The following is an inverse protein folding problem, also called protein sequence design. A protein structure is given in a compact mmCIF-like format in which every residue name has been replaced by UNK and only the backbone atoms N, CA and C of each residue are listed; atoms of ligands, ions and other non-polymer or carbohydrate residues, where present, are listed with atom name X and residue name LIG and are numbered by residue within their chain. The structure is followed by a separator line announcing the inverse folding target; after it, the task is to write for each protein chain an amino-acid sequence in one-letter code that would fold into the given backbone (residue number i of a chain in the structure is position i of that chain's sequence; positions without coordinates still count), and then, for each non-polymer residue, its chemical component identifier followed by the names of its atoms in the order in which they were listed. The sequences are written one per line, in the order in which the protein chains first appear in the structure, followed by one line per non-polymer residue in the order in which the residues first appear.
data_IF_425461172397
#
_entry.id   IF_425461172397
#
_cell.length_a   1.000
_cell.length_b   1.000
_cell.length_c   1.000
_cell.angle_alpha   90.00
_cell.angle_beta   90.00
_cell.angle_gamma   90.00
#
_symmetry.space_group_name_H-M   'P 1'
#
loop_
_entity.id
_entity.type
_entity.pdbx_description
1 polymer ?
#
# COMPACT_ATOMS: atom_id res chain seq x y z
N UNK A 1 7.19 14.22 14.18
CA UNK A 1 5.84 15.22 12.41
C UNK A 1 6.67 16.01 12.02
N UNK A 2 7.43 16.53 12.03
CA UNK A 2 8.76 17.16 10.99
C UNK A 2 9.35 16.20 10.22
N UNK A 3 9.75 15.26 10.69
CA UNK A 3 10.68 13.86 10.11
C UNK A 3 9.23 13.43 8.95
N UNK A 4 8.52 13.48 9.35
CA UNK A 4 7.37 12.33 8.93
C UNK A 4 7.46 13.48 7.37
N UNK A 5 7.01 14.58 7.55
CA UNK A 5 6.79 15.62 6.89
C UNK A 5 7.82 15.85 5.55
N UNK A 6 8.90 15.51 6.18
CA UNK A 6 10.29 15.58 5.32
C UNK A 6 10.48 14.33 4.37
N UNK A 7 9.94 13.06 4.84
CA UNK A 7 9.99 12.36 4.15
C UNK A 7 9.06 11.82 3.16
N UNK A 8 8.04 12.68 3.91
CA UNK A 8 6.76 12.76 2.24
C UNK A 8 7.34 13.48 1.21
N UNK A 9 8.17 14.43 1.33
CA UNK A 9 8.50 16.07 0.94
C UNK A 9 9.40 15.12 -0.52
N UNK A 10 9.97 14.66 0.43
CA UNK A 10 11.15 13.49 -0.05
C UNK A 10 10.50 12.49 -1.35
N UNK A 11 10.11 11.63 -0.82
CA UNK A 11 9.42 10.60 -1.70
C UNK A 11 8.50 11.43 -2.35
N UNK A 12 8.09 12.43 -2.61
CA UNK A 12 7.28 13.29 -4.22
C UNK A 12 8.25 13.48 -5.12
N UNK A 13 9.53 14.83 -4.61
CA UNK A 13 10.75 14.76 -4.95
C UNK A 13 11.47 13.76 -5.78
N UNK A 14 11.34 12.43 -5.27
CA UNK A 14 12.18 11.50 -5.85
C UNK A 14 11.27 10.47 -7.23
N UNK A 15 9.81 10.68 -6.85
CA UNK A 15 9.32 10.24 -7.26
C UNK A 15 8.00 11.20 -9.25
N UNK A 16 9.14 12.52 -9.27
CA UNK A 16 8.56 13.43 -10.13
C UNK A 16 7.95 13.08 -11.37
N UNK A 17 8.93 12.41 -11.76
CA UNK A 17 9.46 11.55 -12.97
C UNK A 17 7.56 10.60 -13.70
N UNK A 18 7.27 9.87 -12.12
CA UNK A 18 6.45 8.73 -12.65
C UNK A 18 5.30 9.64 -12.17
N UNK A 19 4.77 11.07 -11.36
CA UNK A 19 3.49 11.43 -11.38
C UNK A 19 3.85 11.97 -13.04
N UNK A 20 4.60 12.58 -13.27
CA UNK A 20 4.68 13.14 -15.03
C UNK A 20 3.89 12.00 -16.05
N UNK A 21 4.82 10.99 -15.63
CA UNK A 21 3.83 9.84 -16.37
C UNK A 21 2.23 9.29 -16.43
N UNK A 22 2.61 9.44 -15.33
CA UNK A 22 0.83 9.13 -14.73
C UNK A 22 -0.11 10.02 -14.83
N UNK A 23 0.37 11.58 -15.17
CA UNK A 23 -0.33 12.48 -15.38
C UNK A 23 -0.08 11.97 -16.85
N UNK A 24 0.60 11.68 -17.86
CA UNK A 24 0.14 11.38 -19.55
C UNK A 24 -1.11 10.28 -18.97
N UNK A 25 -0.45 8.96 -18.80
CA UNK A 25 -1.67 8.18 -18.72
C UNK A 25 -2.99 8.34 -18.57
N UNK A 26 -3.65 9.71 -17.42
CA UNK A 26 -4.85 10.16 -17.34
C UNK A 26 -5.10 10.95 -18.68
N UNK A 27 -4.15 11.77 -18.79
CA UNK A 27 -4.81 12.44 -20.12
C UNK A 27 -4.71 11.66 -20.97
N UNK A 28 -4.27 10.51 -21.46
CA UNK A 28 -5.15 9.39 -23.08
C UNK A 28 -6.06 8.65 -21.87
N UNK A 29 -5.73 8.59 -20.94
CA UNK A 29 -7.38 7.90 -20.41
C UNK A 29 -8.52 8.71 -20.79
N UNK A 30 -8.19 10.13 -20.36
CA UNK A 30 -9.46 11.60 -20.54
C UNK A 30 -9.76 11.20 -22.26
N UNK A 31 -9.03 11.25 -22.88
CA UNK A 31 -9.16 11.49 -24.33
C UNK A 31 -10.03 10.16 -24.72
N UNK A 32 -9.32 8.70 -24.80
CA UNK A 32 -9.95 7.80 -25.07
C UNK A 32 -11.16 7.25 -24.32
N UNK A 33 -11.40 7.71 -23.03
CA UNK A 33 -12.11 7.39 -22.01
C UNK A 33 -13.72 7.61 -22.50
N UNK A 34 -13.90 8.92 -23.12
CA UNK A 34 -15.03 9.03 -23.36
C UNK A 34 -15.45 8.42 -24.85
N UNK A 35 -14.87 7.68 -25.62
CA UNK A 35 -15.30 6.98 -26.82
C UNK A 35 -15.47 5.39 -26.27
N UNK A 36 -14.45 5.18 -25.06
CA UNK A 36 -14.42 3.73 -24.35
C UNK A 36 -15.96 3.59 -23.48
N UNK A 37 -15.93 4.75 -22.94
CA UNK A 37 -17.08 4.59 -21.87
C UNK A 37 -18.39 4.44 -22.44
N UNK A 38 -18.69 4.89 -23.91
CA UNK A 38 -20.12 4.33 -24.54
C UNK A 38 -20.19 2.92 -24.61
N UNK A 39 -19.58 2.37 -24.69
CA UNK A 39 -19.20 0.72 -24.97
C UNK A 39 -18.98 0.01 -23.39
N UNK A 40 -18.54 0.26 -22.15
CA UNK A 40 -17.85 -0.11 -21.01
C UNK A 40 -18.25 0.41 -19.91
N UNK A 41 -19.51 1.43 -20.19
CA UNK A 41 -20.65 1.74 -18.96
C UNK A 41 -19.17 2.47 -17.81
N UNK A 42 -18.04 3.04 -18.16
CA UNK A 42 -17.24 3.54 -16.98
C UNK A 42 -15.98 3.12 -16.55
N UNK A 43 -16.31 1.44 -16.75
CA UNK A 43 -15.40 0.63 -16.21
C UNK A 43 -14.02 0.84 -16.39
N UNK A 44 -13.65 1.20 -17.76
CA UNK A 44 -12.43 1.87 -18.47
C UNK A 44 -11.41 2.44 -17.68
N UNK A 45 -12.06 3.35 -16.44
CA UNK A 45 -11.15 3.89 -16.05
C UNK A 45 -10.96 3.77 -14.53
N UNK A 46 -11.58 2.37 -14.29
CA UNK A 46 -10.98 1.33 -13.33
C UNK A 46 -9.56 0.79 -13.74
N UNK A 47 -9.78 0.59 -15.19
CA UNK A 47 -7.99 -0.09 -15.32
C UNK A 47 -6.93 0.83 -15.56
N UNK A 48 -7.60 2.09 -15.67
CA UNK A 48 -6.53 3.01 -15.32
C UNK A 48 -5.99 3.33 -13.87
N UNK A 49 -7.14 3.14 -12.94
CA UNK A 49 -6.91 3.45 -11.55
C UNK A 49 -6.02 2.35 -11.18
N UNK A 50 -6.47 1.25 -11.55
CA UNK A 50 -5.51 0.28 -11.34
C UNK A 50 -3.92 0.20 -11.86
N UNK A 51 -3.97 0.48 -12.70
CA UNK A 51 -2.54 0.91 -13.14
C UNK A 51 -1.89 1.42 -12.80
N UNK A 52 -1.80 2.95 -12.47
CA UNK A 52 -1.67 3.72 -12.33
C UNK A 52 -1.10 3.40 -10.17
N UNK A 53 -1.84 3.48 -9.84
CA UNK A 53 -2.42 2.82 -7.98
C UNK A 53 -0.98 1.19 -7.91
N UNK A 54 -0.94 0.58 -9.14
CA UNK A 54 0.50 -0.53 -9.21
C UNK A 54 1.34 0.12 -9.40
N UNK A 55 1.18 0.96 -10.27
CA UNK A 55 2.67 2.06 -10.64
C UNK A 55 3.44 2.29 -9.69
N UNK A 56 2.49 3.46 -8.76
CA UNK A 56 2.79 3.48 -7.28
C UNK A 56 3.02 2.69 -5.77
N UNK A 57 2.30 1.91 -6.23
CA UNK A 57 2.68 0.68 -5.08
C UNK A 57 3.98 -0.05 -5.29
N UNK A 58 4.48 -0.90 -6.24
CA UNK A 58 5.81 -0.61 -6.52
C UNK A 58 6.80 0.50 -6.69
N UNK A 59 6.47 1.64 -6.96
CA UNK A 59 7.38 2.81 -7.34
C UNK A 59 7.81 2.77 -5.88
N UNK A 60 6.98 3.30 -4.58
CA UNK A 60 6.94 3.14 -3.03
C UNK A 60 7.73 2.43 -2.56
N UNK A 61 7.16 0.80 -3.03
CA UNK A 61 8.01 -0.70 -2.36
C UNK A 61 9.94 0.19 -2.83
N UNK A 62 10.40 -0.08 -3.94
CA UNK A 62 11.48 0.41 -4.31
C UNK A 62 11.89 1.48 -3.67
N UNK A 63 11.45 3.07 -3.66
CA UNK A 63 11.80 3.93 -2.64
C UNK A 63 11.85 3.85 -1.14
N UNK A 64 11.38 2.82 -0.75
CA UNK A 64 11.56 2.33 0.80
C UNK A 64 12.83 1.47 0.64
N UNK A 65 12.72 0.34 0.40
CA UNK A 65 14.32 -0.19 -0.15
C UNK A 65 15.25 0.35 -0.27
N UNK A 66 15.27 1.46 -1.30
CA UNK A 66 16.57 2.22 -1.05
C UNK A 66 16.48 3.33 0.05
N UNK A 67 16.00 3.30 0.16
CA UNK A 67 15.91 4.35 1.77
C UNK A 67 16.43 3.81 3.07
N UNK A 68 16.02 3.32 2.74
CA UNK A 68 17.07 1.49 3.97
C UNK A 68 18.30 1.52 4.08
N UNK A 69 18.72 1.47 2.35
CA UNK A 69 20.30 1.34 2.00
C UNK A 69 21.07 1.95 2.68
N UNK A 70 22.51 1.44 3.28
CA UNK A 70 23.48 2.27 3.24
C UNK A 70 23.82 3.17 2.67
N UNK A 71 23.86 2.52 0.89
CA UNK A 71 24.60 3.60 0.30
C UNK A 71 23.81 4.85 0.01
N UNK A 72 22.34 4.78 0.16
CA UNK A 72 21.62 5.81 -0.58
C UNK A 72 21.15 6.84 0.77
N UNK A 73 20.71 6.05 1.97
CA UNK A 73 20.28 6.40 3.13
C UNK A 73 20.73 7.36 3.72
N UNK A 74 22.13 7.67 3.43
CA UNK A 74 23.26 8.31 4.71
C UNK A 74 22.83 9.77 4.57
N UNK A 75 22.26 10.31 3.57
CA UNK A 75 22.11 11.87 2.85
C UNK A 75 20.52 12.18 3.60
N UNK A 76 19.55 10.91 3.64
CA UNK A 76 18.38 11.13 4.32
C UNK A 76 18.42 11.12 6.33
N UNK A 77 19.04 11.12 6.73
CA UNK A 77 19.38 10.52 8.13
C UNK A 77 20.07 11.50 8.87
N UNK A 78 20.57 12.58 8.25
CA UNK A 78 21.25 13.78 9.14
C UNK A 78 20.80 14.18 10.08
N UNK A 79 19.79 13.79 10.35
CA UNK A 79 18.46 13.92 11.89
C UNK A 79 18.48 12.43 12.36
N UNK A 80 18.48 11.69 13.50
CA UNK A 80 17.38 10.63 13.86
C UNK A 80 16.33 11.10 13.92
N UNK A 81 15.60 9.93 13.32
CA UNK A 81 14.38 9.19 12.53
C UNK A 81 14.43 7.86 13.31
N UNK A 82 13.03 7.92 14.22
CA UNK A 82 12.69 6.53 14.71
C UNK A 82 12.24 5.80 13.28
N UNK A 83 12.90 4.61 13.37
CA UNK A 83 12.14 3.31 12.59
C UNK A 83 10.39 3.29 12.03
N UNK A 84 9.44 3.59 13.45
CA UNK A 84 8.33 3.95 13.34
C UNK A 84 7.49 5.12 12.73
N UNK A 85 8.16 6.38 12.64
CA UNK A 85 8.28 7.63 12.28
C UNK A 85 8.49 7.41 10.38
N UNK A 86 9.64 6.99 10.38
CA UNK A 86 9.71 6.46 8.88
C UNK A 86 8.75 5.27 7.84
N UNK A 87 8.34 4.39 8.77
CA UNK A 87 6.87 3.62 7.89
C UNK A 87 5.62 4.70 8.24
N UNK A 88 5.64 5.27 8.90
CA UNK A 88 4.57 6.15 8.75
C UNK A 88 4.61 7.06 7.78
N UNK A 89 5.66 7.58 7.78
CA UNK A 89 6.06 8.81 6.58
C UNK A 89 6.29 8.08 5.13
N UNK A 90 6.83 7.08 5.07
CA UNK A 90 6.64 6.46 3.59
C UNK A 90 4.96 5.75 2.97
N UNK A 91 4.08 5.30 4.38
CA UNK A 91 2.98 5.20 4.45
C UNK A 91 2.09 6.59 3.85
N UNK A 92 1.88 7.54 4.70
CA UNK A 92 1.32 8.52 4.05
C UNK A 92 1.77 8.69 2.59
N UNK A 93 3.11 8.84 2.06
CA UNK A 93 3.48 9.10 1.05
C UNK A 93 2.52 8.45 0.19
N UNK A 94 2.54 7.23 0.11
CA UNK A 94 1.71 6.27 -0.77
C UNK A 94 0.28 6.49 -0.53
N UNK A 95 -0.41 6.83 0.70
CA UNK A 95 -1.58 7.26 0.89
C UNK A 95 -2.00 8.28 0.29
N UNK A 96 -1.45 9.36 -0.08
CA UNK A 96 -1.44 10.83 -0.45
C UNK A 96 -1.50 10.71 -1.72
N UNK A 97 -0.83 9.93 -2.13
CA UNK A 97 -0.08 9.84 -3.59
C UNK A 97 -1.97 8.69 -4.63
N UNK A 98 -2.04 8.36 -4.00
CA UNK A 98 -3.68 7.41 -4.36
C UNK A 98 -4.59 7.86 -4.17
N UNK A 99 -4.85 8.65 -3.30
CA UNK A 99 -5.48 9.72 -3.08
C UNK A 99 -6.09 10.24 -3.99
N UNK A 100 -5.06 10.90 -4.28
CA UNK A 100 -5.39 11.68 -5.69
C UNK A 100 -5.76 10.98 -6.76
N UNK A 101 -4.89 10.20 -7.06
CA UNK A 101 -5.52 8.78 -8.40
C UNK A 101 -6.95 8.88 -8.27
N UNK A 102 -7.70 8.53 -7.10
CA UNK A 102 -9.15 8.52 -6.97
C UNK A 102 -9.82 9.42 -7.31
N UNK A 103 -9.46 10.71 -6.34
CA UNK A 103 -10.20 12.47 -7.21
C UNK A 103 -10.20 11.85 -8.74
N UNK A 104 -8.58 12.02 -9.58
CA UNK A 104 -8.64 11.90 -11.13
C UNK A 104 -9.80 11.55 -11.36
N UNK A 105 -9.85 9.86 -10.84
CA UNK A 105 -11.08 8.98 -11.76
C UNK A 105 -12.16 9.66 -11.87
N UNK A 106 -12.64 9.76 -10.25
CA UNK A 106 -13.85 10.40 -10.41
C UNK A 106 -14.27 11.89 -11.02
N UNK A 107 -13.36 12.13 -11.08
CA UNK A 107 -13.42 13.76 -12.11
C UNK A 107 -13.41 13.19 -13.31
N UNK A 108 -12.92 12.04 -14.30
CA UNK A 108 -12.41 11.68 -15.37
C UNK A 108 -14.37 10.90 -15.40
N UNK A 109 -14.74 10.04 -14.71
CA UNK A 109 -15.93 9.41 -14.96
C UNK A 109 -17.29 10.61 -14.84
N UNK A 110 -17.10 11.59 -14.17
CA UNK A 110 -18.13 12.68 -14.52
C UNK A 110 -17.77 13.53 -15.52
N UNK A 111 -16.70 13.63 -16.06
CA UNK A 111 -16.80 14.16 -17.60
C UNK A 111 -17.01 12.85 -18.56
N UNK A 112 -16.93 11.70 -18.78
CA UNK A 112 -17.39 10.76 -19.70
C UNK A 112 -18.61 10.31 -19.65
N UNK A 113 -19.17 10.39 -18.13
CA UNK A 113 -20.99 9.16 -18.06
C UNK A 113 -21.66 10.14 -17.68
N UNK A 114 -21.01 11.75 -17.01
CA UNK A 114 -22.18 12.78 -16.53
C UNK A 114 -22.95 12.22 -15.28
N UNK A 115 -21.99 11.24 -14.63
CA UNK A 115 -22.76 10.65 -12.96
C UNK A 115 -21.61 9.91 -12.65
N UNK A 116 -21.43 10.11 -10.63
CA UNK A 116 -20.52 9.25 -10.05
C UNK A 116 -21.05 7.74 -10.00
N UNK A 117 -20.64 6.72 -10.85
CA UNK A 117 -20.54 5.65 -10.30
C UNK A 117 -20.09 4.85 -9.52
N UNK A 118 -21.11 4.57 -8.72
CA UNK A 118 -20.96 4.27 -6.95
C UNK A 118 -20.08 2.50 -7.19
N UNK A 119 -20.47 2.15 -7.87
CA UNK A 119 -19.61 0.56 -8.17
C UNK A 119 -17.94 0.90 -8.42
N UNK A 120 -17.97 1.77 -9.51
CA UNK A 120 -16.37 2.67 -9.67
C UNK A 120 -15.57 3.27 -8.40
N UNK A 121 -16.18 3.76 -7.76
CA UNK A 121 -15.90 4.62 -6.48
C UNK A 121 -15.24 2.84 -5.51
N UNK A 122 -16.31 2.19 -5.07
CA UNK A 122 -16.51 0.85 -4.17
C UNK A 122 -15.28 -0.02 -4.70
N UNK A 123 -14.61 -0.08 -6.14
CA UNK A 123 -14.20 -0.94 -6.34
C UNK A 123 -12.31 -0.21 -6.70
N UNK A 124 -12.40 0.88 -6.31
CA UNK A 124 -11.12 1.61 -6.43
C UNK A 124 -11.20 1.49 -5.67
N UNK A 125 -11.58 2.34 -4.04
CA UNK A 125 -11.21 2.14 -2.68
C UNK A 125 -10.98 0.91 -2.41
N UNK A 126 -11.73 -0.53 -2.56
CA UNK A 126 -10.98 -1.63 -2.22
C UNK A 126 -10.00 -2.24 -3.09
N UNK A 127 -9.64 -1.93 -4.04
CA UNK A 127 -7.93 -2.27 -5.20
C UNK A 127 -6.93 -1.38 -4.00
N UNK A 128 -6.92 0.12 -4.09
CA UNK A 128 -6.14 0.78 -2.99
C UNK A 128 -6.04 -0.06 -1.64
N UNK A 129 -6.73 -0.15 -0.79
CA UNK A 129 -6.98 -0.73 0.47
C UNK A 129 -6.21 -1.78 0.35
N UNK A 130 -6.22 -2.84 -0.81
CA UNK A 130 -5.73 -4.29 -1.10
C UNK A 130 -3.83 -3.82 -0.58
N UNK A 131 -3.66 -2.83 -1.90
CA UNK A 131 -2.15 -2.17 -2.05
C UNK A 131 -1.63 -1.90 -0.92
N UNK A 132 -2.25 -0.96 -0.06
CA UNK A 132 -1.81 -0.42 1.13
C UNK A 132 -1.71 -1.68 1.79
N UNK A 133 -2.29 -2.54 2.59
CA UNK A 133 -2.45 -4.03 3.18
C UNK A 133 -0.84 -4.26 2.65
N UNK A 134 -0.75 -4.84 1.27
CA UNK A 134 0.65 -5.71 0.59
C UNK A 134 1.66 -4.83 1.19
N UNK A 135 1.48 -3.38 1.20
CA UNK A 135 2.51 -2.45 0.95
C UNK A 135 3.21 -2.60 2.61
N UNK A 136 2.22 -2.73 3.53
CA UNK A 136 2.62 -2.65 4.84
C UNK A 136 3.26 -4.13 5.01
N UNK A 137 2.50 -4.83 4.52
CA UNK A 137 3.61 -6.36 5.05
C UNK A 137 4.79 -6.67 4.10
N UNK A 138 4.90 -6.63 2.87
CA UNK A 138 6.44 -6.15 2.11
C UNK A 138 7.17 -5.24 2.92
N UNK A 139 6.75 -4.22 3.11
CA UNK A 139 7.72 -3.29 3.51
C UNK A 139 8.12 -3.40 4.84
N UNK A 140 7.27 -4.19 5.58
CA UNK A 140 7.54 -4.48 7.38
C UNK A 140 9.01 -5.53 7.58
N UNK A 141 8.24 -6.52 5.77
CA UNK A 141 9.47 -8.34 5.68
C UNK A 141 10.89 -7.06 5.07
N UNK A 142 10.86 -6.18 4.23
CA UNK A 142 11.86 -5.42 3.80
C UNK A 142 12.88 -4.90 5.16
N UNK A 143 12.19 -4.56 6.01
CA UNK A 143 12.79 -4.19 7.56
C UNK A 143 13.06 -4.54 8.09
N UNK A 144 12.23 -6.07 8.34
CA UNK A 144 13.19 -7.38 9.36
C UNK A 144 14.70 -7.82 8.03
N UNK A 145 14.21 -8.27 7.44
CA UNK A 145 15.15 -8.97 5.97
C UNK A 145 16.38 -8.17 6.26
N UNK A 146 16.24 -6.94 5.87
CA UNK A 146 17.37 -6.20 5.46
C UNK A 146 18.19 -5.81 6.40
N UNK A 147 17.82 -5.85 7.36
CA UNK A 147 18.94 -5.92 8.93
C UNK A 147 19.86 -7.42 9.20
N UNK A 148 19.46 -8.11 8.68
CA UNK A 148 19.80 -9.78 8.70
C UNK A 148 20.58 -9.69 7.60
N UNK A 149 20.29 -9.63 6.27
CA UNK A 149 21.09 -9.93 4.53
C UNK A 149 21.97 -8.99 4.12
N UNK A 150 22.47 -8.74 4.32
CA UNK A 150 23.48 -8.03 3.08
C UNK A 150 23.34 -7.94 1.48
N UNK A 151 22.53 -9.09 0.96
CA UNK A 151 22.87 -9.38 -0.03
C UNK A 151 21.64 -8.62 -0.72
N UNK A 152 21.36 -7.87 -1.62
CA UNK A 152 19.62 -7.82 -1.63
C UNK A 152 19.08 -8.84 -2.66
N UNK A 153 19.41 -8.94 -3.22
CA UNK A 153 18.91 -10.77 -4.06
C UNK A 153 18.43 -11.73 -3.56
N UNK A 154 19.23 -12.17 -2.44
CA UNK A 154 18.92 -13.05 -0.97
C UNK A 154 18.09 -12.48 -0.33
N UNK A 155 17.67 -11.19 -0.01
CA UNK A 155 16.67 -10.38 0.72
C UNK A 155 15.77 -10.46 0.15
N UNK A 156 15.41 -10.35 -1.22
CA UNK A 156 14.38 -10.47 -2.07
C UNK A 156 13.79 -12.06 -2.07
N UNK A 157 14.43 -12.50 -2.26
CA UNK A 157 13.96 -14.22 -2.09
C UNK A 157 13.62 -14.54 -1.13
N UNK A 158 14.50 -14.11 0.04
CA UNK A 158 13.88 -14.82 1.23
C UNK A 158 12.34 -13.91 1.94
N UNK A 159 12.16 -12.88 1.46
CA UNK A 159 10.83 -12.28 1.74
C UNK A 159 9.68 -12.65 0.89
N UNK A 160 10.32 -13.29 -0.61
CA UNK A 160 9.15 -14.27 -1.10
C UNK A 160 8.75 -15.96 -0.41
N UNK A 161 9.60 -16.49 -0.40
CA UNK A 161 9.24 -17.43 0.59
C UNK A 161 8.64 -17.16 1.75
N UNK A 162 9.18 -16.42 2.24
CA UNK A 162 8.21 -16.04 3.92
C UNK A 162 7.37 -15.31 3.51
N UNK A 163 6.89 -15.01 2.63
CA UNK A 163 5.35 -14.06 2.13
C UNK A 163 4.75 -15.42 1.94
N UNK A 164 4.87 -16.49 1.53
CA UNK A 164 4.35 -17.51 1.12
C UNK A 164 3.98 -18.67 2.11
N UNK A 165 5.23 -18.97 3.24
CA UNK A 165 5.21 -19.58 3.87
C UNK A 165 4.18 -19.65 5.32
N UNK A 166 4.70 -17.67 5.34
CA UNK A 166 4.02 -16.73 6.42
C UNK A 166 2.59 -16.98 6.24
N UNK A 167 1.91 -16.50 5.49
CA UNK A 167 0.31 -17.19 5.03
C UNK A 167 -0.27 -18.59 5.61
N UNK A 168 0.60 -19.65 5.28
CA UNK A 168 0.34 -20.87 5.61
C UNK A 168 0.18 -20.87 8.00
N UNK A 169 0.99 -20.34 8.11
CA UNK A 169 1.72 -19.97 9.59
C UNK A 169 0.21 -19.11 10.00
N UNK A 170 0.22 -18.21 9.56
CA UNK A 170 -0.89 -17.04 9.83
C UNK A 170 -2.00 -17.89 9.64
N UNK A 171 -3.06 -19.08 9.01
CA UNK A 171 -4.06 -19.47 8.35
C UNK A 171 -4.14 -20.72 9.79
N UNK A 172 -3.01 -21.45 9.98
CA UNK A 172 -2.86 -22.39 11.15
C UNK A 172 -2.88 -21.75 12.38
N UNK A 173 -2.53 -20.26 12.45
CA UNK A 173 -2.34 -19.92 13.86
C UNK A 173 -3.81 -19.23 14.47
N UNK A 174 -4.31 -18.56 13.38
CA UNK A 174 -5.74 -17.93 13.22
C UNK A 174 -6.64 -18.62 13.31
N UNK A 175 -6.88 -20.43 12.75
CA UNK A 175 -7.87 -20.82 12.65
C UNK A 175 -7.71 -21.82 14.74
N UNK A 176 -6.83 -21.35 14.92
CA UNK A 176 -6.32 -21.97 16.56
C UNK A 176 -7.55 -21.33 17.74
N UNK A 177 -6.87 -20.02 17.33
CA UNK A 177 -7.21 -18.54 18.02
C UNK A 177 -9.13 -18.67 18.02
N UNK A 178 -9.65 -18.83 16.51
CA UNK A 178 -11.00 -18.80 15.98
C UNK A 178 -11.74 -20.00 16.53
N UNK A 179 -11.25 -21.20 16.78
CA UNK A 179 -11.61 -21.88 17.63
C UNK A 179 -11.83 -21.79 19.05
N UNK A 180 -11.53 -21.22 19.68
CA UNK A 180 -11.71 -20.62 21.16
C UNK A 180 -12.81 -19.49 21.55
N UNK A 181 -12.90 -18.48 20.16
CA UNK A 181 -13.41 -17.33 20.26
C UNK A 181 -14.97 -16.93 19.80
N UNK A 182 -16.21 -16.41 20.19
CA UNK A 182 -17.32 -16.82 19.84
C UNK A 182 -17.23 -16.10 18.41
N UNK A 183 -17.80 -16.88 17.65
CA UNK A 183 -18.32 -16.34 16.02
C UNK A 183 -18.76 -15.17 16.24
N UNK A 184 -18.62 -13.98 15.88
CA UNK A 184 -19.81 -12.52 15.48
C UNK A 184 -19.25 -11.73 14.09
N UNK A 185 -20.20 -12.05 13.72
CA UNK A 185 -20.48 -11.46 11.77
C UNK A 185 -21.35 -9.95 12.46
N UNK A 186 -20.80 -9.60 11.25
CA UNK A 186 -21.51 -8.47 10.72
C UNK A 186 -22.07 -8.55 9.92
N UNK A 187 -23.46 -8.57 8.91
CA UNK A 187 -23.96 -8.82 7.83
C UNK A 187 -24.16 -7.25 7.13
N UNK A 188 -23.36 -6.88 5.78
CA UNK A 188 -23.47 -5.48 5.25
C UNK A 188 -24.28 -5.71 3.73
N UNK A 189 -25.41 -5.06 4.13
CA UNK A 189 -26.57 -4.94 2.84
C UNK A 189 -27.62 -5.83 2.85
N UNK A 190 -28.86 -5.30 2.22
CA UNK A 190 -30.65 -6.07 2.52
C UNK A 190 -30.51 -7.14 2.21
N UNK A 191 -29.62 -8.68 1.68
CA UNK A 191 -29.82 -9.68 0.90
C UNK A 191 -28.23 -10.61 1.87
N UNK A 192 -27.61 -10.29 2.70
CA UNK A 192 -26.96 -11.14 3.98
C UNK A 192 -25.93 -11.77 2.80
N UNK A 193 -25.50 -10.98 1.60
CA UNK A 193 -24.45 -11.32 0.68
C UNK A 193 -23.34 -11.36 1.56
N UNK A 194 -23.04 -11.01 2.47
CA UNK A 194 -21.59 -10.21 2.86
C UNK A 194 -21.98 -10.10 4.49
N UNK A 195 -20.82 -11.56 5.18
CA UNK A 195 -20.67 -11.42 6.10
C UNK A 195 -18.86 -11.41 6.51
N UNK A 196 -19.16 -10.43 7.46
CA UNK A 196 -18.03 -10.31 7.91
C UNK A 196 -17.44 -10.71 9.17
N UNK A 197 -16.95 -11.14 9.10
CA UNK A 197 -16.33 -11.78 10.57
C UNK A 197 -15.46 -11.07 11.37
N UNK A 198 -15.94 -10.47 12.66
CA UNK A 198 -15.75 -9.22 13.29
C UNK A 198 -14.16 -9.54 13.59
N UNK A 199 -14.04 -10.36 14.45
CA UNK A 199 -13.41 -11.52 15.58
C UNK A 199 -12.20 -11.45 14.21
N UNK A 200 -11.90 -12.23 13.33
CA UNK A 200 -10.68 -12.83 12.25
C UNK A 200 -10.18 -11.19 11.67
N UNK A 201 -11.09 -10.35 11.08
CA UNK A 201 -10.73 -9.01 10.70
C UNK A 201 -9.92 -8.04 11.88
N UNK A 202 -10.48 -8.36 12.82
CA UNK A 202 -9.65 -7.86 14.37
C UNK A 202 -8.42 -8.24 14.49
N UNK A 203 -8.36 -9.43 14.26
CA UNK A 203 -6.98 -10.14 14.43
C UNK A 203 -6.01 -9.96 13.09
N UNK A 204 -6.59 -9.96 12.27
CA UNK A 204 -5.85 -9.12 10.51
C UNK A 204 -4.91 -7.80 10.85
N UNK A 205 -6.07 -7.15 11.40
CA UNK A 205 -5.09 -5.59 12.23
C UNK A 205 -4.57 -6.08 13.10
N UNK A 206 -4.41 -6.35 14.29
CA UNK A 206 -3.56 -6.54 15.16
C UNK A 206 -2.55 -7.18 14.49
N UNK A 207 -2.14 -8.40 13.94
CA UNK A 207 -1.11 -8.69 13.09
C UNK A 207 -0.11 -7.46 12.30
N UNK A 208 -0.89 -7.14 11.48
CA UNK A 208 -0.25 -6.11 10.60
C UNK A 208 0.31 -4.96 11.47
N UNK A 209 -0.25 -4.53 12.39
CA UNK A 209 0.18 -3.59 13.87
C UNK A 209 1.57 -4.50 14.45
N UNK A 210 1.28 -5.26 14.58
CA UNK A 210 2.76 -5.90 15.40
C UNK A 210 3.51 -6.08 14.42
N UNK A 211 3.25 -6.58 12.90
CA UNK A 211 4.77 -7.02 12.47
C UNK A 211 5.07 -5.14 11.98
N UNK A 212 4.29 -4.25 12.04
CA UNK A 212 5.29 -2.70 11.68
C UNK A 212 6.06 -2.35 12.82
N UNK A 213 5.07 -2.31 14.09
CA UNK A 213 6.03 -2.51 15.27
C UNK A 213 7.26 -2.93 15.53
N UNK A 214 7.63 -4.30 14.62
CA UNK A 214 8.91 -5.14 14.70
C UNK A 214 9.71 -4.53 14.13
N UNK A 215 9.14 -4.60 12.91
CA UNK A 215 10.13 -4.02 11.72
C UNK A 215 10.48 -2.80 12.29
N UNK A 216 9.95 -1.55 12.82
CA UNK A 216 10.02 -0.29 13.01
C UNK A 216 11.27 -0.81 14.19
N UNK A 217 11.25 -0.96 15.23
CA UNK A 217 12.40 -1.71 16.09
C UNK A 217 13.89 -2.06 15.60
N UNK A 218 13.50 -3.02 14.67
CA UNK A 218 14.63 -3.49 13.55
C UNK A 218 15.07 -2.19 12.84
N UNK A 219 14.39 -1.65 11.89
CA UNK A 219 15.08 -0.32 11.83
C UNK A 219 15.51 0.77 12.50
N UNK A 220 15.19 0.97 13.73
CA UNK A 220 15.38 1.76 14.59
C UNK A 220 17.37 0.97 14.75
N UNK A 221 17.39 -0.32 14.97
CA UNK A 221 18.93 -1.12 15.09
C UNK A 221 19.91 -0.38 13.85
N UNK A 222 19.32 -0.95 13.18
CA UNK A 222 19.75 -0.22 11.41
C UNK A 222 20.30 0.70 11.59
N UNK A 223 19.37 2.33 11.63
CA UNK A 223 19.75 3.62 11.94
C UNK A 223 20.38 3.77 12.44
N UNK A 224 20.39 3.74 14.10
CA UNK A 224 21.14 3.50 15.04
C UNK A 224 22.48 2.84 14.66
N UNK A 225 23.25 2.56 13.58
CA UNK A 225 24.45 1.90 12.85
C UNK A 225 25.25 3.08 12.61
N UNK A 226 24.70 4.25 12.74
CA UNK A 226 24.96 5.33 12.13
C UNK A 226 25.87 5.93 13.45
#
# INVERSE_FOLDING_TARGET
MKNILNIIKYSFKSLRILYFIEFLILLVGLVSGKFLSQFTGGWDVLAIVSTIATMNFISYIILFSKQISKDYGYLLFLTPIKGIEFIIGNLLGLVSANLIVIIIALIVNLINIGEINSGILQTSVTVIMGLITAYLIITALIGIFSSYIRNTFLSIIAIIIIFSIGSLIYDFITSIILSIMPYVYITIGNSYIIEIDVISSIIGILTVLALQIIAGKYIDKKIDIL
#
